data_IF_952789084634
#
_entry.id   IF_952789084634
#
_cell.length_a   1.000
_cell.length_b   1.000
_cell.length_c   1.000
_cell.angle_alpha   90.00
_cell.angle_beta   90.00
_cell.angle_gamma   90.00
#
_symmetry.space_group_name_H-M   'P 1'
#
loop_
_entity.id
_entity.type
_entity.pdbx_description
1 polymer ?
#
# COMPACT_ATOMS: atom_id res chain seq x y z
N UNK A 1 9.90 -10.82 5.47
CA UNK A 1 9.90 -11.09 4.44
C UNK A 1 10.70 -12.57 4.05
N UNK A 2 10.38 -13.89 3.08
CA UNK A 2 10.94 -14.47 2.92
C UNK A 2 12.19 -14.12 1.68
N UNK A 3 13.23 -14.97 2.13
CA UNK A 3 14.83 -14.61 1.44
C UNK A 3 14.28 -14.99 -0.06
N UNK A 4 13.83 -16.35 -0.11
CA UNK A 4 13.74 -16.39 -1.66
C UNK A 4 12.51 -15.83 -2.51
N UNK A 5 11.69 -14.82 -1.77
CA UNK A 5 10.34 -13.75 -2.28
C UNK A 5 11.40 -12.65 -2.94
N UNK A 6 12.24 -12.17 -1.86
CA UNK A 6 12.82 -10.77 -2.17
C UNK A 6 13.85 -11.56 -3.37
N UNK A 7 14.76 -12.48 -3.46
CA UNK A 7 15.45 -13.07 -4.83
C UNK A 7 14.80 -12.90 -5.74
N UNK A 8 13.33 -13.27 -5.51
CA UNK A 8 12.60 -13.16 -6.32
C UNK A 8 11.74 -11.94 -7.48
N UNK A 9 12.02 -10.58 -6.37
CA UNK A 9 11.09 -9.43 -6.70
C UNK A 9 12.77 -8.67 -7.63
N UNK A 10 14.08 -8.97 -7.38
CA UNK A 10 14.90 -8.58 -7.56
C UNK A 10 15.41 -9.02 -9.18
N UNK A 11 15.08 -10.12 -9.17
CA UNK A 11 14.97 -10.60 -10.42
C UNK A 11 14.24 -10.06 -11.46
N UNK A 12 13.35 -9.88 -11.13
CA UNK A 12 12.06 -9.08 -12.17
C UNK A 12 12.12 -7.75 -12.16
N UNK A 13 13.41 -7.14 -11.27
CA UNK A 13 13.06 -5.73 -11.55
C UNK A 13 14.25 -5.35 -11.88
N UNK A 14 15.30 -5.93 -12.30
CA UNK A 14 16.89 -5.71 -12.18
C UNK A 14 17.18 -6.65 -13.62
N UNK A 15 18.13 -5.97 -14.34
CA UNK A 15 18.70 -6.47 -15.06
C UNK A 15 19.47 -8.13 -14.12
N UNK A 16 19.36 -9.39 -14.57
CA UNK A 16 19.78 -10.40 -13.87
C UNK A 16 20.90 -10.13 -12.79
N UNK A 17 20.77 -9.97 -11.30
CA UNK A 17 22.16 -9.72 -10.37
C UNK A 17 23.26 -10.35 -10.84
N UNK A 18 24.05 -9.85 -11.43
CA UNK A 18 25.73 -10.90 -11.91
C UNK A 18 26.20 -10.62 -10.34
N UNK A 19 25.84 -11.61 -9.35
CA UNK A 19 26.78 -11.18 -7.89
C UNK A 19 27.92 -12.18 -7.53
N UNK A 20 28.72 -11.87 -8.16
CA UNK A 20 30.16 -12.59 -7.28
C UNK A 20 30.66 -13.66 -7.55
N UNK A 21 31.39 -14.26 -7.61
CA UNK A 21 32.63 -15.21 -7.34
C UNK A 21 32.41 -16.15 -6.01
N UNK A 22 32.95 -17.44 -6.19
CA UNK A 22 32.57 -18.45 -5.08
C UNK A 22 31.65 -18.89 -4.10
N UNK A 23 30.80 -19.04 -4.72
CA UNK A 23 29.39 -19.98 -3.92
C UNK A 23 28.47 -20.19 -5.11
N UNK A 24 28.19 -21.26 -5.07
CA UNK A 24 27.17 -22.31 -6.23
C UNK A 24 26.06 -21.08 -6.15
N UNK A 25 26.03 -20.82 -7.64
CA UNK A 25 25.23 -19.34 -8.10
C UNK A 25 23.68 -20.10 -8.81
N UNK A 26 22.70 -19.75 -8.16
CA UNK A 26 21.59 -19.84 -8.76
C UNK A 26 21.30 -19.11 -9.98
N UNK A 27 21.50 -19.83 -11.05
CA UNK A 27 21.83 -19.12 -12.69
C UNK A 27 20.32 -18.23 -12.68
N UNK A 28 19.79 -17.54 -13.99
CA UNK A 28 18.71 -17.19 -13.91
C UNK A 28 17.87 -18.34 -14.26
N UNK A 29 18.53 -19.10 -15.26
CA UNK A 29 17.79 -20.16 -16.13
C UNK A 29 16.97 -21.24 -15.18
N UNK A 30 18.11 -21.16 -13.50
CA UNK A 30 17.52 -22.66 -12.78
C UNK A 30 16.29 -21.79 -11.99
N UNK A 31 16.27 -20.27 -11.73
CA UNK A 31 15.05 -19.75 -11.42
C UNK A 31 13.96 -19.78 -11.71
N UNK A 32 14.18 -19.39 -13.20
CA UNK A 32 13.03 -19.61 -14.06
C UNK A 32 12.29 -21.37 -14.37
N UNK A 33 13.11 -21.88 -14.27
CA UNK A 33 12.78 -23.44 -14.08
C UNK A 33 11.70 -23.78 -12.61
N UNK A 34 12.69 -22.67 -11.79
CA UNK A 34 12.01 -23.25 -10.25
C UNK A 34 10.47 -22.48 -10.07
N UNK A 35 10.44 -21.44 -10.76
CA UNK A 35 9.35 -20.58 -11.14
C UNK A 35 7.87 -21.27 -12.09
N UNK A 36 8.47 -22.15 -13.33
CA UNK A 36 7.57 -22.57 -13.82
C UNK A 36 7.06 -24.39 -13.37
N UNK A 37 7.88 -24.43 -12.63
CA UNK A 37 7.60 -25.39 -11.59
C UNK A 37 6.59 -25.05 -10.95
N UNK A 38 6.95 -24.06 -9.74
CA UNK A 38 6.34 -23.21 -8.42
C UNK A 38 4.50 -23.05 -9.60
N UNK A 39 4.94 -22.33 -10.73
CA UNK A 39 3.50 -22.27 -11.85
C UNK A 39 2.40 -23.30 -11.74
N UNK A 40 3.35 -24.78 -12.25
CA UNK A 40 2.39 -25.80 -12.29
C UNK A 40 1.38 -26.32 -11.24
N UNK A 41 2.39 -25.99 -9.88
CA UNK A 41 2.00 -27.09 -8.64
C UNK A 41 1.24 -26.08 -7.89
N UNK A 42 1.34 -24.74 -8.08
CA UNK A 42 0.74 -23.88 -7.14
C UNK A 42 0.33 -22.56 -8.05
N UNK A 43 -0.61 -22.43 -9.23
CA UNK A 43 -1.11 -21.60 -10.17
C UNK A 43 -1.48 -20.48 -9.30
N UNK A 44 -2.20 -20.65 -8.42
CA UNK A 44 -2.82 -19.74 -7.32
C UNK A 44 -1.90 -18.94 -6.59
N UNK A 45 -1.03 -19.38 -6.36
CA UNK A 45 -0.04 -18.90 -5.08
C UNK A 45 1.14 -17.96 -5.67
N UNK A 46 1.29 -18.67 -6.75
CA UNK A 46 1.94 -17.90 -7.49
C UNK A 46 1.25 -16.66 -8.48
N UNK A 47 0.24 -16.82 -9.03
CA UNK A 47 -0.29 -15.81 -9.37
C UNK A 47 -0.48 -14.29 -8.33
N UNK A 48 -0.85 -15.07 -7.03
CA UNK A 48 -0.78 -14.25 -6.06
C UNK A 48 0.33 -13.91 -5.56
N UNK A 49 1.31 -14.23 -5.45
CA UNK A 49 3.24 -13.75 -5.14
C UNK A 49 3.18 -12.51 -6.60
N UNK A 50 2.75 -12.88 -7.94
CA UNK A 50 3.21 -12.09 -8.76
C UNK A 50 1.98 -10.60 -9.01
N UNK A 51 1.12 -10.88 -8.63
CA UNK A 51 0.18 -9.68 -7.91
C UNK A 51 0.61 -8.69 -7.06
N UNK A 52 0.84 -9.32 -6.25
CA UNK A 52 1.50 -8.56 -5.05
C UNK A 52 2.26 -8.15 -4.45
N UNK A 53 3.61 -8.82 -5.41
CA UNK A 53 4.91 -8.19 -5.24
C UNK A 53 5.72 -7.61 -6.58
N UNK A 54 4.94 -7.97 -7.58
CA UNK A 54 5.05 -7.47 -9.12
C UNK A 54 4.03 -6.79 -9.63
N UNK A 55 2.83 -6.58 -8.99
CA UNK A 55 2.02 -5.35 -9.69
C UNK A 55 1.67 -6.02 -11.09
N UNK A 56 1.88 -7.44 -11.39
CA UNK A 56 1.21 -8.16 -12.54
C UNK A 56 -0.10 -7.98 -12.55
N UNK A 57 -1.04 -7.53 -13.98
CA UNK A 57 -2.01 -7.42 -14.02
C UNK A 57 -2.72 -8.35 -14.71
N UNK A 58 -1.95 -8.90 -15.63
CA UNK A 58 -2.23 -10.61 -16.17
C UNK A 58 -1.95 -11.57 -15.32
N UNK A 59 -1.72 -11.67 -13.93
CA UNK A 59 -1.73 -12.72 -13.02
C UNK A 59 -3.15 -12.05 -11.97
N UNK A 60 -3.12 -10.89 -11.96
CA UNK A 60 -4.32 -10.16 -11.47
C UNK A 60 -5.69 -10.86 -12.17
N UNK A 61 -5.52 -11.17 -13.59
CA UNK A 61 -6.84 -11.62 -14.46
C UNK A 61 -6.74 -12.68 -14.42
N UNK A 62 -5.72 -13.31 -14.14
CA UNK A 62 -5.92 -15.02 -14.10
C UNK A 62 -6.87 -15.18 -12.41
N UNK A 63 -6.38 -14.45 -11.51
CA UNK A 63 -6.94 -14.70 -10.20
C UNK A 63 -8.32 -14.51 -10.57
N UNK A 64 -8.64 -13.30 -11.04
CA UNK A 64 -10.41 -12.73 -10.99
C UNK A 64 -10.65 -14.10 -11.93
N UNK A 65 -10.46 -14.48 -12.61
CA UNK A 65 -10.90 -15.52 -13.99
C UNK A 65 -11.32 -16.75 -12.65
N UNK A 66 -10.13 -17.37 -12.27
CA UNK A 66 -10.24 -18.34 -11.46
C UNK A 66 -10.85 -18.38 -10.44
N UNK A 67 -11.22 -17.28 -9.53
CA UNK A 67 -12.37 -16.96 -8.27
C UNK A 67 -13.84 -16.81 -8.61
N UNK A 68 -13.99 -15.88 -9.97
CA UNK A 68 -15.33 -15.65 -10.25
C UNK A 68 -15.85 -17.04 -10.98
N UNK A 69 -15.34 -17.69 -11.60
CA UNK A 69 -15.57 -19.50 -12.47
C UNK A 69 -16.17 -19.54 -11.46
N UNK A 70 -15.56 -20.13 -10.07
CA UNK A 70 -15.74 -20.80 -8.71
C UNK A 70 -17.38 -20.22 -8.17
N UNK A 71 -17.21 -18.44 -8.42
CA UNK A 71 -18.90 -17.84 -8.18
C UNK A 71 -19.82 -18.51 -9.07
N UNK A 72 -19.44 -18.33 -10.23
CA UNK A 72 -20.50 -19.11 -10.95
C UNK A 72 -20.95 -20.81 -10.61
N UNK A 73 -20.35 -21.03 -10.24
CA UNK A 73 -20.78 -22.47 -9.83
C UNK A 73 -21.61 -22.75 -8.52
N UNK A 74 -21.68 -21.50 -7.61
CA UNK A 74 -22.49 -21.49 -6.52
C UNK A 74 -23.66 -20.75 -6.93
N UNK A 75 -24.75 -21.30 -5.82
CA UNK A 75 -26.53 -20.94 -6.22
C UNK A 75 -26.72 -20.07 -5.69
N UNK A 76 -26.31 -18.74 -4.91
CA UNK A 76 -27.23 -18.49 -4.12
C UNK A 76 -26.66 -16.91 -3.97
N UNK A 77 -25.21 -16.25 -4.23
CA UNK A 77 -25.42 -14.84 -4.30
C UNK A 77 -25.76 -14.08 -5.16
N UNK A 78 -26.26 -12.91 -5.48
CA UNK A 78 -26.77 -11.90 -6.40
C UNK A 78 -25.30 -11.52 -7.18
N UNK A 79 -25.09 -12.28 -8.63
CA UNK A 79 -24.13 -12.49 -9.26
C UNK A 79 -22.98 -10.91 -8.97
N UNK A 80 -23.58 -10.20 -9.54
CA UNK A 80 -23.18 -8.75 -9.81
C UNK A 80 -22.24 -8.43 -8.06
N UNK A 81 -23.04 -8.59 -6.95
CA UNK A 81 -22.77 -7.84 -5.88
C UNK A 81 -21.29 -9.07 -5.05
N UNK A 82 -21.77 -10.57 -5.15
CA UNK A 82 -20.63 -11.72 -5.12
C UNK A 82 -19.26 -11.54 -6.25
N UNK A 83 -20.02 -10.94 -7.25
CA UNK A 83 -18.62 -10.54 -8.19
C UNK A 83 -17.55 -9.19 -7.59
N UNK A 84 -17.98 -8.29 -7.32
CA UNK A 84 -17.99 -7.18 -6.21
C UNK A 84 -17.01 -6.95 -5.28
N UNK A 85 -17.44 -8.22 -4.75
CA UNK A 85 -16.48 -8.71 -3.11
C UNK A 85 -15.87 -9.36 -2.90
N UNK A 86 -15.56 -10.63 -4.54
CA UNK A 86 -14.49 -10.94 -4.96
C UNK A 86 -13.39 -9.91 -5.20
N UNK A 87 -13.83 -9.18 -6.27
CA UNK A 87 -12.52 -8.06 -6.43
C UNK A 87 -12.33 -6.92 -5.39
N UNK A 88 -13.07 -7.41 -4.81
CA UNK A 88 -12.43 -5.80 -3.36
C UNK A 88 -11.62 -7.50 -2.76
N UNK A 89 -12.11 -8.37 -2.36
CA UNK A 89 -10.70 -9.56 -1.95
C UNK A 89 -9.86 -9.18 -2.17
N UNK A 90 -9.71 -9.29 -3.33
CA UNK A 90 -8.04 -9.27 -4.76
C UNK A 90 -7.56 -8.13 -4.61
N UNK A 91 -8.21 -7.03 -4.66
CA UNK A 91 -7.58 -5.48 -4.21
C UNK A 91 -7.34 -5.26 -2.98
N UNK A 92 -8.42 -6.02 -2.06
CA UNK A 92 -7.73 -5.49 -0.39
C UNK A 92 -6.70 -6.44 -0.36
N UNK A 93 -6.47 -7.76 -0.62
CA UNK A 93 -5.27 -8.37 -0.57
C UNK A 93 -3.58 -7.87 -1.44
N UNK A 94 -4.02 -6.99 -2.41
CA UNK A 94 -3.04 -6.73 -2.97
C UNK A 94 -2.40 -5.63 -1.60
N UNK A 95 -3.53 -5.21 -1.24
CA UNK A 95 -2.71 -3.99 -0.68
C UNK A 95 -3.11 -2.30 -1.07
N UNK A 96 -4.24 -2.41 -2.24
CA UNK A 96 -5.05 -1.39 -2.83
C UNK A 96 -5.49 -0.70 -2.27
N UNK A 97 -5.45 0.26 -1.76
CA UNK A 97 -6.79 1.53 -0.49
C UNK A 97 -7.50 1.33 -1.21
N UNK A 98 -8.87 1.10 -0.64
CA UNK A 98 -9.93 1.78 -0.83
C UNK A 98 -10.27 3.67 -0.42
N UNK A 99 -10.83 4.06 -1.23
CA UNK A 99 -11.31 5.18 -1.31
C UNK A 99 -11.14 5.90 0.63
N UNK A 100 -12.10 5.51 1.26
CA UNK A 100 -12.06 5.46 2.93
C UNK A 100 -10.59 5.51 3.64
N UNK A 101 -9.69 4.24 3.01
CA UNK A 101 -8.35 4.21 3.16
C UNK A 101 -7.80 5.52 2.96
N UNK A 102 -7.55 5.43 1.82
CA UNK A 102 -6.58 6.33 1.04
C UNK A 102 -6.71 7.79 2.14
N UNK A 103 -8.01 8.06 2.57
CA UNK A 103 -8.16 9.42 3.13
C UNK A 103 -7.67 9.34 4.65
N UNK A 104 -7.98 8.09 5.16
CA UNK A 104 -7.08 7.85 6.64
C UNK A 104 -5.49 7.73 5.99
N UNK A 105 -5.10 7.06 4.82
CA UNK A 105 -3.69 7.09 5.18
C UNK A 105 -3.38 8.66 4.40
N UNK A 106 -3.84 9.89 3.76
CA UNK A 106 -3.26 10.81 3.21
C UNK A 106 -3.06 11.47 4.85
N UNK A 107 -4.01 11.68 5.80
CA UNK A 107 -3.79 12.28 7.04
C UNK A 107 -2.55 11.64 7.64
N UNK A 108 -2.76 10.49 7.53
CA UNK A 108 -1.04 9.91 8.59
C UNK A 108 0.18 10.03 7.77
N UNK A 109 -0.04 10.26 6.51
CA UNK A 109 1.09 10.54 5.61
C UNK A 109 2.03 11.88 6.01
N UNK A 110 0.51 13.44 6.05
CA UNK A 110 0.98 14.48 6.39
C UNK A 110 1.29 14.72 7.65
N UNK A 111 0.79 13.29 9.13
CA UNK A 111 1.29 13.26 10.13
C UNK A 111 2.83 12.71 10.24
N UNK A 112 2.88 11.73 9.78
CA UNK A 112 4.01 10.65 10.20
C UNK A 112 5.42 10.78 9.35
N UNK A 113 5.56 10.89 7.80
CA UNK A 113 6.35 10.88 6.90
C UNK A 113 7.70 11.81 7.50
N UNK A 114 8.53 11.13 6.94
CA UNK A 114 9.85 12.32 6.91
C UNK A 114 9.66 13.49 6.00
N UNK A 115 8.68 13.29 4.68
CA UNK A 115 8.64 14.61 4.13
C UNK A 115 7.60 15.26 4.46
N UNK A 116 6.87 15.36 5.47
CA UNK A 116 5.42 15.96 6.71
C UNK A 116 6.90 16.17 7.70
N UNK A 117 7.39 15.67 8.23
CA UNK A 117 8.40 16.46 8.90
C UNK A 117 9.43 17.46 9.14
N UNK A 118 10.06 17.27 7.71
CA UNK A 118 11.05 18.63 6.80
C UNK A 118 9.76 19.58 6.42
N UNK A 119 9.06 19.30 5.99
CA UNK A 119 7.54 20.54 5.37
C UNK A 119 7.42 21.05 6.76
N UNK A 120 6.55 20.65 7.86
CA UNK A 120 6.44 20.88 8.98
C UNK A 120 7.34 21.98 9.32
N UNK A 121 9.12 21.14 9.60
CA UNK A 121 10.02 22.21 10.26
C UNK A 121 10.76 23.49 8.93
N UNK A 122 10.31 23.64 7.86
CA UNK A 122 10.10 24.59 6.91
C UNK A 122 8.88 25.45 7.19
N UNK A 123 8.07 25.18 7.50
CA UNK A 123 6.76 25.77 7.29
C UNK A 123 6.62 26.73 8.94
N UNK A 124 7.34 25.74 9.83
CA UNK A 124 7.99 26.88 10.87
C UNK A 124 9.14 27.75 11.30
N UNK A 125 9.78 27.40 9.94
CA UNK A 125 10.62 28.67 9.69
C UNK A 125 10.45 29.45 9.37
N UNK A 126 9.59 29.26 7.60
CA UNK A 126 8.89 30.58 7.37
C UNK A 126 7.70 31.69 8.44
N UNK A 127 7.27 30.73 9.03
CA UNK A 127 6.41 31.41 10.03
C UNK A 127 7.09 32.38 11.04
N UNK A 128 8.53 32.10 11.77
CA UNK A 128 9.33 32.60 12.11
C UNK A 128 9.96 34.23 11.55
N UNK A 129 9.64 33.97 10.12
CA UNK A 129 10.74 34.86 9.47
C UNK A 129 9.33 35.51 9.13
N UNK A 130 7.82 35.27 8.96
CA UNK A 130 7.37 36.02 8.64
C UNK A 130 6.63 36.93 9.97
N UNK A 131 6.72 36.37 11.23
CA UNK A 131 6.56 36.93 12.43
C UNK A 131 7.51 38.16 12.78
N UNK A 132 8.89 38.17 12.63
CA UNK A 132 10.18 39.06 12.24
C UNK A 132 10.08 39.99 11.39
N UNK A 133 9.62 39.70 10.24
CA UNK A 133 9.47 40.43 9.19
C UNK A 133 8.05 41.94 9.46
N UNK A 134 6.94 41.15 10.28
CA UNK A 134 5.77 41.51 10.66
C UNK A 134 6.34 43.20 11.66
N UNK A 135 7.02 41.94 12.73
CA UNK A 135 7.80 42.96 13.65
C UNK A 135 8.37 44.68 12.79
N UNK A 136 9.26 44.30 11.98
CA UNK A 136 10.08 45.18 11.60
C UNK A 136 9.53 46.18 10.27
N UNK A 137 8.05 45.66 9.79
CA UNK A 137 7.13 46.15 9.24
C UNK A 137 6.70 47.54 10.29
N UNK A 138 5.68 47.01 11.03
CA UNK A 138 5.58 48.03 12.60
C UNK A 138 5.97 49.37 12.93
N UNK A 139 7.78 48.75 12.98
CA UNK A 139 8.28 49.70 13.21
C UNK A 139 9.69 50.38 12.18
N UNK A 140 8.93 50.02 10.87
CA UNK A 140 9.72 50.94 10.01
C UNK A 140 8.68 52.79 9.49
N UNK A 141 9.83 53.63 9.70
CA UNK A 141 9.51 54.84 10.00
C UNK A 141 9.42 55.04 8.41
N UNK A 142 9.60 54.78 7.07
CA UNK A 142 9.52 54.92 5.99
C UNK A 142 8.92 54.64 5.30
N UNK A 143 8.28 54.99 4.52
CA UNK A 143 7.03 53.81 3.43
C UNK A 143 7.92 52.83 2.41
N UNK A 144 9.11 53.28 2.09
CA UNK A 144 9.87 52.27 1.22
C UNK A 144 10.45 50.95 1.99
N UNK A 145 10.51 51.08 3.49
CA UNK A 145 10.59 49.83 4.34
C UNK A 145 9.49 49.17 4.35
N UNK A 146 8.46 50.02 4.73
CA UNK A 146 7.06 49.33 4.68
C UNK A 146 6.75 48.39 4.04
N UNK A 147 6.71 49.21 2.48
CA UNK A 147 6.92 48.12 1.15
C UNK A 147 7.75 46.94 1.33
N UNK A 148 8.81 47.13 1.63
CA UNK A 148 9.49 45.42 1.38
C UNK A 148 9.15 44.87 2.52
N UNK A 149 8.51 45.12 3.58
CA UNK A 149 8.50 44.05 4.37
C UNK A 149 7.29 43.28 4.13
N UNK A 150 6.30 44.08 3.51
CA UNK A 150 5.01 43.47 3.22
C UNK A 150 5.09 42.68 1.95
N UNK A 151 6.05 43.17 0.68
CA UNK A 151 6.58 42.36 -0.27
C UNK A 151 7.47 41.00 0.47
N UNK A 152 8.16 40.98 1.31
CA UNK A 152 8.41 39.87 1.86
C UNK A 152 7.64 39.00 2.82
N UNK A 153 6.42 39.17 3.56
CA UNK A 153 5.49 38.80 3.76
C UNK A 153 5.21 37.63 3.24
N UNK A 154 4.68 39.15 1.89
CA UNK A 154 3.84 37.92 1.00
C UNK A 154 4.34 37.05 0.21
N UNK A 155 5.81 36.83 0.14
CA UNK A 155 6.65 36.10 -0.29
C UNK A 155 6.97 35.02 0.36
N UNK A 156 7.22 35.48 1.71
CA UNK A 156 7.01 33.86 2.74
C UNK A 156 5.76 33.54 3.19
N UNK A 157 4.61 33.70 2.88
CA UNK A 157 3.27 33.56 2.65
C UNK A 157 3.14 32.57 1.84
N UNK A 158 3.53 32.87 0.66
CA UNK A 158 3.66 32.05 -0.89
C UNK A 158 4.45 31.10 -0.54
N UNK A 159 5.62 31.14 0.16
CA UNK A 159 6.30 29.55 0.58
C UNK A 159 5.78 28.71 1.48
N UNK A 160 5.09 29.27 2.41
CA UNK A 160 4.28 28.33 2.81
C UNK A 160 2.93 27.96 2.46
N UNK A 161 2.16 28.30 1.65
CA UNK A 161 1.35 27.84 0.96
C UNK A 161 1.44 26.93 -0.04
N UNK A 162 3.00 26.50 -0.97
CA UNK A 162 3.54 25.78 -1.90
C UNK A 162 4.21 24.87 -0.49
N UNK A 163 4.76 24.74 -0.24
CA UNK A 163 4.89 23.99 0.82
C UNK A 163 3.73 22.77 1.24
N UNK A 164 2.63 23.52 1.75
CA UNK A 164 1.34 22.73 2.15
C UNK A 164 0.66 22.11 0.98
N UNK A 165 0.93 22.56 -0.67
CA UNK A 165 0.33 22.56 -1.40
C UNK A 165 1.12 21.05 -2.10
N UNK A 166 2.40 21.13 -1.49
CA UNK A 166 3.31 19.68 -1.87
C UNK A 166 3.32 18.87 -1.46
N UNK A 167 2.97 19.28 0.18
CA UNK A 167 2.97 17.84 0.89
C UNK A 167 1.79 17.25 0.85
N UNK A 168 0.38 17.88 0.53
CA UNK A 168 -0.50 17.39 -0.37
C UNK A 168 -0.67 16.59 -1.17
N UNK A 169 -0.19 17.05 -2.21
CA UNK A 169 0.19 16.08 -3.19
C UNK A 169 1.16 14.79 -3.20
N UNK A 170 2.08 15.35 -2.27
CA UNK A 170 2.98 13.92 -1.65
C UNK A 170 2.02 12.92 -1.29
N UNK A 171 1.48 13.69 -0.21
CA UNK A 171 0.71 12.43 0.93
C UNK A 171 -0.42 11.46 0.27
N UNK A 172 -1.48 12.11 -0.50
CA UNK A 172 -2.34 11.88 -1.99
C UNK A 172 -1.38 10.71 -2.83
N UNK A 173 -0.27 10.88 -3.25
CA UNK A 173 -0.07 9.80 -4.34
C UNK A 173 0.96 9.33 -3.42
N UNK A 174 1.48 8.89 -1.98
CA UNK A 174 1.70 7.63 -1.23
C UNK A 174 0.27 7.48 -0.56
N UNK A 175 -0.58 7.94 -0.46
CA UNK A 175 -1.75 7.42 0.03
C UNK A 175 -2.66 5.84 -1.00
N UNK A 176 -2.10 6.84 -2.36
CA UNK A 176 -3.08 5.68 -3.32
C UNK A 176 -2.30 4.54 -3.36
N UNK A 177 -0.82 4.62 -3.57
CA UNK A 177 -0.37 3.49 -3.65
C UNK A 177 0.02 2.33 -2.88
N UNK A 178 -0.22 2.15 -1.38
CA UNK A 178 0.03 1.27 -0.27
C UNK A 178 -0.93 2.03 0.90
N UNK A 179 -1.48 0.21 1.24
CA UNK A 179 -2.09 0.52 2.61
C UNK A 179 -1.14 0.37 3.72
N UNK A 180 0.50 0.53 3.91
CA UNK A 180 1.61 0.50 4.42
C UNK A 180 1.21 1.86 5.83
N UNK A 181 1.41 1.71 7.08
CA UNK A 181 1.29 2.69 7.80
C UNK A 181 2.54 3.44 8.27
N UNK A 182 2.38 4.76 7.31
CA UNK A 182 3.68 5.10 7.42
C UNK A 182 4.57 5.49 8.56
N UNK A 183 3.99 5.29 10.02
CA UNK A 183 4.26 5.86 11.28
C UNK A 183 5.59 4.55 11.84
N UNK A 184 4.82 3.18 11.14
CA UNK A 184 5.90 2.48 11.30
C UNK A 184 6.45 1.97 10.41
N UNK A 185 6.13 2.27 9.39
CA UNK A 185 6.87 1.95 8.23
C UNK A 185 6.48 0.32 7.18
N UNK A 186 4.96 0.11 8.20
CA UNK A 186 4.60 -1.41 7.62
C UNK A 186 4.71 -2.48 9.13
N UNK A 187 5.87 -2.45 9.92
CA UNK A 187 6.23 -3.05 10.91
C UNK A 187 4.90 -3.36 11.83
N UNK A 188 4.16 -2.58 12.09
CA UNK A 188 3.11 -2.40 13.31
C UNK A 188 3.95 -1.76 14.33
N UNK A 189 4.75 -1.56 14.99
CA UNK A 189 5.65 -1.23 16.03
C UNK A 189 6.22 -0.47 16.13
N UNK A 190 6.49 0.65 17.32
CA UNK A 190 7.23 2.04 17.22
C UNK A 190 8.41 1.44 18.55
N UNK A 191 8.93 1.65 19.11
CA UNK A 191 9.88 2.13 19.87
C UNK A 191 9.32 0.60 20.88
N UNK A 192 8.94 -0.37 20.11
CA UNK A 192 8.53 -1.65 20.85
C UNK A 192 7.36 -2.05 21.33
N UNK A 193 6.47 -0.94 21.37
CA UNK A 193 4.94 -0.78 21.44
C UNK A 193 4.38 -1.13 19.97
N UNK A 194 3.31 -1.15 20.47
CA UNK A 194 2.03 -1.03 19.17
C UNK A 194 2.06 -0.20 18.38
N UNK A 195 2.00 0.41 17.05
CA UNK A 195 1.70 1.23 16.63
C UNK A 195 0.21 1.79 16.65
N UNK A 196 0.07 2.80 17.62
CA UNK A 196 -1.03 3.57 18.03
C UNK A 196 -1.71 4.10 16.63
N UNK A 197 -1.32 4.36 15.26
CA UNK A 197 -1.72 4.87 14.60
C UNK A 197 -2.44 3.92 13.24
N UNK A 198 -2.12 2.35 13.20
CA UNK A 198 -2.50 1.40 13.08
C UNK A 198 -2.96 -0.10 13.89
N UNK A 199 -3.03 0.82 14.98
CA UNK A 199 -3.42 -0.59 16.22
C UNK A 199 -2.49 -1.85 16.19
N UNK A 200 -1.14 -1.84 16.18
CA UNK A 200 -0.24 -3.12 15.36
C UNK A 200 -0.29 -3.64 14.00
N UNK A 201 -0.98 -3.29 13.55
CA UNK A 201 -1.42 -4.03 12.33
C UNK A 201 -0.45 -3.72 11.52
N UNK A 202 0.67 -2.58 11.22
CA UNK A 202 1.69 -2.31 10.33
C UNK A 202 0.80 -1.43 9.11
N UNK A 203 -0.31 -2.02 8.69
CA UNK A 203 -1.07 -1.83 7.90
C UNK A 203 -2.63 -1.42 7.90
N UNK A 204 -3.16 -0.49 6.82
CA UNK A 204 -4.53 0.02 7.37
C UNK A 204 -5.26 -1.12 6.31
N UNK A 205 -5.67 -1.97 6.63
CA UNK A 205 -6.30 -3.46 5.93
C UNK A 205 -7.79 -3.36 5.99
N UNK A 206 -8.51 -3.53 4.82
CA UNK A 206 -9.64 -3.29 4.57
C UNK A 206 -10.51 -5.01 5.02
N UNK A 207 -11.11 -4.59 6.22
CA UNK A 207 -11.90 -5.47 6.94
C UNK A 207 -13.53 -5.41 6.50
N UNK A 208 -14.05 -6.54 6.90
CA UNK A 208 -15.22 -7.15 6.41
C UNK A 208 -16.60 -5.49 6.82
N UNK A 209 -15.97 -5.02 8.03
CA UNK A 209 -17.28 -4.31 8.73
C UNK A 209 -16.38 -3.03 7.56
N UNK A 210 -15.45 -2.64 7.35
CA UNK A 210 -14.68 -1.47 5.93
C UNK A 210 -15.86 -1.74 4.85
N UNK A 211 -15.46 -2.93 4.30
CA UNK A 211 -16.34 -3.40 2.78
C UNK A 211 -17.82 -2.89 3.58
N UNK A 212 -18.02 -3.11 4.59
CA UNK A 212 -19.95 -3.19 4.09
C UNK A 212 -20.02 -1.44 4.82
N UNK A 213 -19.69 -0.81 5.20
CA UNK A 213 -19.75 0.95 5.02
C UNK A 213 -19.71 0.85 3.71
N UNK A 214 -18.48 0.91 2.64
CA UNK A 214 -18.08 1.30 1.90
C UNK A 214 -19.29 0.63 0.86
N UNK A 215 -19.86 -0.88 0.75
CA UNK A 215 -21.02 -1.00 -0.21
C UNK A 215 -21.93 0.31 0.57
N UNK A 216 -22.97 0.35 1.63
CA UNK A 216 -23.66 1.38 2.32
C UNK A 216 -23.47 2.64 1.57
N UNK A 217 -22.12 3.46 1.57
CA UNK A 217 -21.81 4.70 0.99
C UNK A 217 -21.99 4.90 -0.37
N UNK A 218 -21.69 3.60 -1.34
CA UNK A 218 -22.26 3.13 -2.53
C UNK A 218 -23.12 3.59 -3.01
N UNK A 219 -24.29 3.27 -2.24
CA UNK A 219 -25.75 3.05 -2.06
C UNK A 219 -26.54 1.81 -1.99
N UNK A 220 -25.58 0.52 -1.69
CA UNK A 220 -26.07 -0.50 -1.86
C UNK A 220 -26.75 -1.37 -0.44
N UNK A 221 -28.10 -1.60 -0.84
CA UNK A 221 -29.06 -1.83 0.28
C UNK A 221 -29.13 -3.47 0.43
N UNK A 222 -28.35 -3.70 1.56
CA UNK A 222 -28.29 -5.53 2.00
C UNK A 222 -29.26 -5.19 3.09
N UNK A 223 -29.50 -6.47 3.17
CA UNK A 223 -30.20 -7.04 4.86
C UNK A 223 -28.86 -7.21 5.66
N UNK A 224 -29.62 -7.64 7.06
CA UNK A 224 -28.12 -8.19 7.87
C UNK A 224 -27.98 -9.32 7.56
N UNK A 225 -28.62 -9.58 7.24
CA UNK A 225 -28.90 -11.71 7.18
C UNK A 225 -28.18 -12.00 5.85
N UNK A 226 -28.63 -10.78 4.80
CA UNK A 226 -27.56 -11.47 3.57
C UNK A 226 -26.17 -10.92 3.41
N UNK A 227 -25.65 -9.82 4.53
CA UNK A 227 -25.16 -9.34 4.32
C UNK A 227 -23.91 -10.77 5.53
N UNK A 228 -24.44 -11.57 6.99
CA UNK A 228 -24.05 -12.01 8.09
C UNK A 228 -23.54 -13.85 7.28
N UNK A 229 -24.38 -13.90 6.25
CA UNK A 229 -24.39 -15.82 5.76
C UNK A 229 -24.13 -15.56 4.63
N UNK A 230 -23.88 -14.44 3.53
CA UNK A 230 -23.59 -14.77 2.44
C UNK A 230 -22.41 -13.79 2.02
N UNK A 231 -22.22 -13.01 2.22
CA UNK A 231 -21.20 -11.51 1.75
C UNK A 231 -20.17 -11.42 2.69
N UNK A 232 -19.98 -11.66 3.72
CA UNK A 232 -19.12 -11.26 4.62
C UNK A 232 -18.03 -12.59 4.34
N UNK A 233 -18.52 -13.73 4.71
CA UNK A 233 -18.16 -15.34 4.51
C UNK A 233 -17.55 -15.36 2.95
N UNK A 234 -18.15 -14.66 2.16
CA UNK A 234 -17.64 -15.06 0.79
C UNK A 234 -16.28 -13.87 1.04
N UNK A 235 -16.19 -12.68 1.35
CA UNK A 235 -15.13 -11.79 1.43
C UNK A 235 -14.00 -12.76 2.27
N UNK A 236 -13.94 -12.76 3.25
CA UNK A 236 -13.02 -13.25 4.11
C UNK A 236 -13.11 -14.78 4.02
N UNK A 237 -13.69 -15.71 3.05
CA UNK A 237 -13.09 -17.34 2.60
C UNK A 237 -12.05 -16.91 1.61
N UNK A 238 -12.35 -15.63 0.44
CA UNK A 238 -11.97 -15.61 -0.63
C UNK A 238 -10.52 -14.65 -0.22
N UNK A 239 -10.45 -14.02 0.89
CA UNK A 239 -9.16 -13.13 1.18
C UNK A 239 -8.24 -14.12 2.16
N UNK A 240 -8.96 -15.13 2.53
CA UNK A 240 -8.19 -16.08 3.63
C UNK A 240 -7.32 -16.90 2.47
N UNK A 241 -8.00 -17.57 1.37
CA UNK A 241 -7.54 -18.18 0.40
C UNK A 241 -6.76 -18.20 -0.65
N UNK A 242 -6.89 -16.86 -1.14
CA UNK A 242 -5.57 -15.99 -1.62
C UNK A 242 -3.96 -15.93 -0.13
N UNK A 243 -4.42 -15.29 1.01
CA UNK A 243 -3.65 -15.60 1.64
C UNK A 243 -2.87 -17.02 2.13
N UNK A 244 -3.56 -17.73 2.05
CA UNK A 244 -2.93 -19.53 2.01
C UNK A 244 -2.28 -20.00 1.35
N UNK A 245 -3.08 -19.79 -0.13
CA UNK A 245 -2.40 -19.82 -1.72
C UNK A 245 -1.00 -19.11 -1.97
N UNK A 246 -0.47 -17.68 -1.04
CA UNK A 246 -0.04 -17.43 -1.48
C UNK A 246 1.54 -17.61 -0.24
N UNK A 247 1.20 -18.19 1.08
CA UNK A 247 2.23 -18.49 2.18
C UNK A 247 2.64 -19.58 1.40
N UNK A 248 1.73 -20.92 0.84
CA UNK A 248 2.17 -22.21 1.02
C UNK A 248 3.24 -21.51 -0.63
N UNK A 249 2.68 -21.00 -1.75
CA UNK A 249 3.64 -20.84 -2.86
C UNK A 249 4.96 -20.11 -2.29
N UNK A 250 4.94 -19.07 -1.06
CA UNK A 250 6.35 -18.29 -0.78
C UNK A 250 7.23 -19.67 -0.15
N UNK A 251 6.62 -20.51 1.11
CA UNK A 251 7.20 -21.48 1.30
C UNK A 251 7.47 -22.69 0.40
N UNK A 252 7.10 -22.76 -0.80
CA UNK A 252 7.76 -23.74 -1.53
C UNK A 252 8.27 -23.37 -2.41
N UNK A 253 8.50 -22.05 -2.68
CA UNK A 253 9.52 -21.60 -3.88
C UNK A 253 10.47 -21.54 -3.00
N UNK A 254 10.33 -21.19 -1.59
CA UNK A 254 11.70 -21.08 -0.85
C UNK A 254 12.56 -22.72 -0.61
N UNK A 255 11.93 -23.62 -0.56
CA UNK A 255 12.50 -25.03 -0.50
C UNK A 255 12.87 -25.40 -1.81
N UNK A 256 12.67 -24.96 -3.01
CA UNK A 256 13.07 -25.19 -4.09
C UNK A 256 14.25 -24.23 -4.14
N UNK A 257 14.52 -23.03 -3.76
CA UNK A 257 15.56 -22.37 -3.92
C UNK A 257 16.61 -22.92 -3.37
N UNK A 258 16.25 -23.74 -1.80
CA UNK A 258 17.39 -24.44 -1.05
C UNK A 258 17.64 -25.12 -1.44
N UNK A 259 16.49 -26.25 -2.13
CA UNK A 259 17.38 -27.62 -2.82
C UNK A 259 18.52 -27.18 -4.41
N UNK A 260 18.19 -26.69 -4.74
CA UNK A 260 18.72 -25.81 -5.91
C UNK A 260 20.30 -25.52 -5.85
N UNK A 261 20.12 -25.11 -4.81
CA UNK A 261 21.26 -24.18 -4.27
C UNK A 261 22.60 -25.47 -3.49
N UNK A 262 21.88 -26.65 -3.32
CA UNK A 262 22.37 -27.95 -2.57
C UNK A 262 22.67 -29.00 -3.45
N UNK A 263 22.15 -28.68 -4.61
CA UNK A 263 22.53 -29.50 -6.22
C UNK A 263 23.72 -28.81 -6.86
#
# INVERSE_FOLDING_TARGET
MSRGLELFIRMHLEKTPSMQRGRQTLTGDVILGVLGKLQREHPLGSDAIMWRWLDDAQARGRIEQRLLNKLKLGETVRKDLGKYIVLTAIDAFHGTPTPSQARKLKTLWKAHSEQAKRSKRLIRGYKLSIAKAEKQELAATSEFRQKHYQGEISRLNGLVEAERARLDTYAEKQASKSTKCPKCAGTGQVKMNACGACEGRGALRLTADGLRRMLRSNGVRMSEKLWRNELEPLFTQTLWRLDVAHDEAVYTLSKYLIEEKAA
#
